data_IF_226740989248
#
_entry.id   IF_226740989248
#
_cell.length_a   1.000
_cell.length_b   1.000
_cell.length_c   1.000
_cell.angle_alpha   90.00
_cell.angle_beta   90.00
_cell.angle_gamma   90.00
#
_symmetry.space_group_name_H-M   'P 1'
#
loop_
_entity.id
_entity.type
_entity.pdbx_description
1 polymer ?
#
# COMPACT_ATOMS: atom_id res chain seq x y z
N UNK A 1 -39.26 -22.81 -79.24
CA UNK A 1 -39.25 -23.00 -77.02
C UNK A 1 -37.65 -24.18 -77.49
N UNK A 2 -36.40 -23.24 -76.63
CA UNK A 2 -35.30 -23.81 -76.56
C UNK A 2 -35.48 -24.19 -74.88
N UNK A 3 -34.48 -25.02 -74.62
CA UNK A 3 -34.64 -25.67 -73.66
C UNK A 3 -33.50 -25.21 -72.17
N UNK A 4 -33.67 -25.41 -71.09
CA UNK A 4 -33.76 -25.20 -69.47
C UNK A 4 -32.26 -25.22 -69.64
N UNK A 5 -31.52 -24.30 -68.82
CA UNK A 5 -30.28 -24.52 -68.32
C UNK A 5 -30.47 -24.95 -66.86
N UNK A 6 -29.33 -26.49 -66.82
CA UNK A 6 -29.11 -26.87 -65.15
C UNK A 6 -27.94 -25.85 -64.99
N UNK A 7 -28.57 -25.70 -63.63
CA UNK A 7 -27.46 -24.99 -62.12
C UNK A 7 -26.51 -26.04 -61.81
N UNK A 8 -25.08 -25.69 -61.47
CA UNK A 8 -24.75 -26.93 -61.08
C UNK A 8 -24.66 -27.02 -59.22
N UNK A 9 -25.26 -28.02 -59.28
CA UNK A 9 -25.16 -28.23 -57.35
C UNK A 9 -23.87 -28.10 -56.93
N UNK A 10 -23.54 -27.48 -55.79
CA UNK A 10 -22.77 -26.99 -55.16
C UNK A 10 -22.23 -28.23 -53.95
N UNK A 11 -21.30 -29.11 -54.32
CA UNK A 11 -20.72 -30.32 -53.52
C UNK A 11 -20.46 -29.70 -52.01
N UNK A 12 -20.84 -30.12 -50.93
CA UNK A 12 -20.25 -29.73 -49.26
C UNK A 12 -19.28 -30.40 -49.42
N UNK A 13 -18.53 -29.54 -48.58
CA UNK A 13 -16.56 -30.18 -48.27
C UNK A 13 -17.02 -31.25 -47.29
N UNK A 14 -16.15 -32.25 -47.13
CA UNK A 14 -16.45 -33.81 -46.29
C UNK A 14 -15.85 -32.95 -45.07
N UNK A 15 -15.99 -33.83 -43.93
CA UNK A 15 -15.56 -33.66 -42.92
C UNK A 15 -13.89 -33.75 -42.63
N UNK A 16 -13.42 -34.66 -43.80
CA UNK A 16 -12.10 -34.78 -44.06
C UNK A 16 -10.93 -33.59 -44.41
N UNK A 17 -11.86 -32.92 -45.31
CA UNK A 17 -11.52 -31.53 -45.98
C UNK A 17 -11.64 -30.91 -44.89
N UNK A 18 -12.50 -29.96 -43.89
CA UNK A 18 -12.79 -29.25 -43.00
C UNK A 18 -11.29 -29.59 -41.76
N UNK A 19 -11.41 -30.72 -41.51
CA UNK A 19 -9.89 -30.93 -40.41
C UNK A 19 -8.88 -30.40 -41.09
N UNK A 20 -8.42 -30.55 -42.44
CA UNK A 20 -7.15 -30.33 -42.72
C UNK A 20 -7.00 -29.07 -43.00
N UNK A 21 -8.12 -28.35 -43.40
CA UNK A 21 -7.99 -26.73 -43.51
C UNK A 21 -8.23 -26.21 -42.17
N UNK A 22 -8.58 -27.15 -41.09
CA UNK A 22 -8.38 -26.61 -40.12
C UNK A 22 -6.85 -26.85 -39.41
N UNK A 23 -6.68 -27.55 -39.52
CA UNK A 23 -5.18 -27.74 -39.14
C UNK A 23 -3.97 -26.95 -39.61
N UNK A 24 -4.25 -26.44 -40.97
CA UNK A 24 -3.52 -25.70 -41.51
C UNK A 24 -3.68 -24.53 -41.04
N UNK A 25 -4.56 -24.21 -40.97
CA UNK A 25 -5.32 -22.67 -40.11
C UNK A 25 -4.53 -22.20 -38.67
N UNK A 26 -4.17 -23.84 -37.97
CA UNK A 26 -3.12 -23.62 -36.54
C UNK A 26 -1.99 -23.38 -36.95
N UNK A 27 -1.56 -24.23 -37.68
CA UNK A 27 0.18 -23.61 -38.28
C UNK A 27 0.32 -22.49 -38.61
N UNK A 28 -1.02 -22.11 -39.63
CA UNK A 28 -0.09 -20.42 -39.75
C UNK A 28 -0.60 -18.94 -38.86
N UNK A 29 -1.32 -19.31 -38.09
CA UNK A 29 -1.91 -18.46 -37.53
C UNK A 29 -0.77 -18.63 -35.79
N UNK A 30 0.10 -19.42 -35.72
CA UNK A 30 1.23 -19.58 -34.76
C UNK A 30 2.68 -19.19 -35.37
N UNK A 31 2.84 -18.74 -36.78
CA UNK A 31 3.51 -17.94 -37.27
C UNK A 31 3.89 -16.14 -37.49
N UNK A 32 2.66 -15.98 -37.42
CA UNK A 32 2.15 -14.55 -37.61
C UNK A 32 2.32 -13.95 -36.82
N UNK A 33 1.89 -14.13 -35.18
CA UNK A 33 1.68 -13.81 -33.73
C UNK A 33 3.40 -13.59 -33.10
N UNK A 34 4.09 -13.15 -33.72
CA UNK A 34 5.07 -13.12 -32.87
C UNK A 34 5.49 -11.82 -32.16
N UNK A 35 4.06 -11.40 -31.20
CA UNK A 35 4.01 -11.56 -29.62
C UNK A 35 4.40 -12.03 -29.29
N UNK A 36 6.09 -12.53 -28.77
CA UNK A 36 6.45 -13.10 -27.18
C UNK A 36 5.91 -12.16 -26.06
N UNK A 37 4.87 -12.91 -25.71
CA UNK A 37 4.61 -12.91 -24.10
C UNK A 37 5.63 -13.14 -23.29
N UNK A 38 6.56 -12.53 -23.05
CA UNK A 38 7.46 -13.21 -22.29
C UNK A 38 7.05 -13.10 -21.05
N UNK A 39 6.33 -14.25 -20.93
CA UNK A 39 6.17 -15.73 -19.88
C UNK A 39 7.79 -15.09 -18.83
N UNK A 40 7.30 -15.05 -18.37
CA UNK A 40 8.51 -15.24 -16.92
C UNK A 40 8.65 -16.53 -17.02
N UNK A 41 9.24 -17.34 -17.99
CA UNK A 41 10.13 -18.58 -17.45
C UNK A 41 10.46 -18.45 -16.99
N UNK A 42 10.54 -18.80 -15.56
CA UNK A 42 11.87 -19.06 -14.67
C UNK A 42 12.59 -19.97 -15.35
N UNK A 43 13.99 -19.37 -15.82
CA UNK A 43 14.72 -19.97 -16.78
C UNK A 43 14.64 -21.44 -16.09
N UNK A 44 14.74 -22.79 -16.57
CA UNK A 44 14.86 -23.65 -16.12
C UNK A 44 16.25 -23.83 -15.36
N UNK A 45 16.91 -23.60 -14.24
CA UNK A 45 18.12 -23.51 -13.81
C UNK A 45 17.57 -22.96 -12.12
N UNK A 46 16.59 -22.32 -11.56
CA UNK A 46 16.53 -22.28 -10.06
C UNK A 46 15.61 -21.70 -9.95
N UNK A 47 14.56 -22.48 -8.88
CA UNK A 47 13.20 -22.13 -8.58
C UNK A 47 13.13 -20.93 -7.25
N UNK A 48 14.55 -20.45 -7.34
CA UNK A 48 14.69 -19.29 -6.40
C UNK A 48 14.45 -17.95 -6.96
N UNK A 49 13.22 -17.48 -6.01
CA UNK A 49 12.60 -15.81 -6.58
C UNK A 49 13.85 -14.85 -6.10
N UNK A 50 14.44 -13.95 -6.75
CA UNK A 50 15.27 -12.66 -6.15
C UNK A 50 14.42 -11.39 -5.62
N UNK A 51 15.02 -10.96 -4.45
CA UNK A 51 14.15 -10.18 -4.14
C UNK A 51 15.40 -9.04 -3.85
N UNK A 52 14.49 -7.59 -4.19
CA UNK A 52 14.89 -6.27 -3.85
C UNK A 52 14.63 -5.75 -2.79
N UNK A 53 15.25 -5.02 -1.93
CA UNK A 53 14.67 -3.55 -0.85
C UNK A 53 14.61 -2.45 -1.48
N UNK A 54 13.53 -1.99 -1.36
CA UNK A 54 13.65 -0.50 -1.60
C UNK A 54 13.45 0.05 0.49
N UNK A 55 14.25 0.72 0.57
CA UNK A 55 14.39 1.45 1.89
C UNK A 55 14.22 0.55 2.94
N UNK A 56 15.35 0.55 3.66
CA UNK A 56 16.23 -0.21 4.80
C UNK A 56 16.27 0.53 6.31
N UNK A 57 14.73 1.11 6.54
CA UNK A 57 14.41 1.50 7.80
C UNK A 57 14.14 0.20 8.68
N UNK A 58 13.85 0.46 9.70
CA UNK A 58 13.21 -0.56 10.68
C UNK A 58 11.86 -1.57 10.20
N UNK A 59 10.97 -0.66 8.95
CA UNK A 59 10.08 -1.82 8.84
C UNK A 59 10.65 -2.62 7.29
N UNK A 60 11.32 -1.94 6.73
CA UNK A 60 12.01 -2.43 5.81
C UNK A 60 12.96 -3.46 6.01
N UNK A 61 13.52 -3.96 6.75
CA UNK A 61 14.50 -4.35 7.44
C UNK A 61 13.77 -6.15 7.87
N UNK A 62 12.70 -5.54 8.75
CA UNK A 62 11.74 -6.50 9.11
C UNK A 62 10.99 -7.11 7.86
N UNK A 63 10.61 -5.86 7.04
CA UNK A 63 9.57 -6.75 5.78
C UNK A 63 10.80 -7.55 4.91
N UNK A 64 11.66 -7.58 4.64
CA UNK A 64 12.75 -8.76 3.77
C UNK A 64 12.89 -9.66 4.76
N UNK A 65 13.04 -9.77 6.20
CA UNK A 65 13.15 -10.84 6.67
C UNK A 65 11.91 -11.59 7.16
N UNK A 66 10.54 -10.97 6.89
CA UNK A 66 9.42 -11.76 7.06
C UNK A 66 8.98 -11.97 5.64
N UNK A 67 9.48 -11.83 4.09
CA UNK A 67 9.73 -12.38 3.35
C UNK A 67 10.18 -13.84 2.95
N UNK A 68 12.06 -13.54 3.63
CA UNK A 68 12.43 -14.49 3.83
C UNK A 68 12.29 -15.93 4.08
N UNK A 69 11.28 -15.52 5.20
CA UNK A 69 10.53 -16.42 6.25
C UNK A 69 9.59 -16.96 5.71
N UNK A 70 8.60 -16.54 4.92
CA UNK A 70 7.47 -16.51 4.52
C UNK A 70 8.00 -17.44 3.19
N UNK A 71 8.85 -17.72 2.55
CA UNK A 71 9.34 -18.32 1.55
C UNK A 71 10.81 -18.97 1.41
N UNK A 72 10.81 -20.57 1.69
CA UNK A 72 12.25 -21.21 1.57
C UNK A 72 13.33 -20.44 0.70
N UNK A 73 12.45 -20.55 -0.71
CA UNK A 73 13.55 -20.44 -2.15
C UNK A 73 13.24 -19.33 -2.56
N UNK A 74 13.78 -18.00 -1.47
CA UNK A 74 13.88 -16.91 -2.10
C UNK A 74 15.31 -16.18 -1.59
N UNK A 75 16.02 -15.46 -2.03
CA UNK A 75 16.97 -14.57 -1.79
C UNK A 75 17.16 -13.16 -1.53
N UNK A 76 17.49 -12.34 -0.69
CA UNK A 76 17.88 -11.23 -1.13
C UNK A 76 19.31 -10.87 -1.43
N UNK A 77 18.91 -10.40 -2.89
CA UNK A 77 19.95 -9.79 -3.86
C UNK A 77 20.31 -8.46 -4.22
N UNK A 78 19.77 -7.47 -3.75
CA UNK A 78 19.84 -6.32 -4.00
C UNK A 78 19.30 -5.18 -3.11
N UNK A 79 19.67 -3.98 -2.40
CA UNK A 79 19.05 -3.42 -1.32
C UNK A 79 19.26 -2.12 -1.93
N UNK A 80 18.40 -0.95 -1.92
CA UNK A 80 18.60 0.44 -1.95
C UNK A 80 17.84 1.75 -0.64
N UNK A 81 18.88 2.65 -0.11
CA UNK A 81 18.13 3.46 0.52
C UNK A 81 18.85 4.44 0.09
N UNK A 82 18.18 5.57 1.04
CA UNK A 82 18.44 7.59 0.49
C UNK A 82 19.60 7.52 1.09
N UNK A 83 19.98 6.82 2.16
CA UNK A 83 20.89 6.96 3.33
C UNK A 83 21.81 5.81 3.53
N UNK A 84 23.38 6.04 2.92
CA UNK A 84 24.16 4.47 2.87
C UNK A 84 24.04 3.83 4.48
N UNK A 85 24.24 4.57 6.02
CA UNK A 85 24.39 4.44 6.85
C UNK A 85 22.85 3.39 7.35
N UNK A 86 22.17 3.51 6.74
CA UNK A 86 20.66 2.95 6.82
C UNK A 86 21.26 1.41 6.17
N UNK A 87 21.42 1.65 4.94
CA UNK A 87 21.37 0.10 3.73
C UNK A 87 22.56 -0.63 4.90
N UNK A 88 23.45 -0.44 4.95
CA UNK A 88 24.57 -0.86 6.14
C UNK A 88 24.24 -1.54 7.45
N UNK A 89 23.63 -0.55 7.73
CA UNK A 89 22.84 -1.28 8.68
C UNK A 89 21.97 -2.49 8.74
N UNK A 90 20.62 -2.13 7.81
CA UNK A 90 20.06 -2.55 7.67
C UNK A 90 20.51 -4.48 7.00
N UNK A 91 21.81 -4.20 6.74
CA UNK A 91 22.26 -5.39 5.74
C UNK A 91 23.01 -6.48 6.75
N UNK A 92 23.70 -5.91 7.41
CA UNK A 92 24.51 -6.29 9.23
C UNK A 92 23.35 -6.90 9.99
N UNK A 93 22.44 -6.40 10.00
CA UNK A 93 21.04 -6.83 10.47
C UNK A 93 20.91 -8.19 9.95
N UNK A 94 20.22 -8.14 8.61
CA UNK A 94 19.59 -9.24 7.87
C UNK A 94 20.82 -10.11 8.08
N UNK A 95 21.93 -10.67 7.84
CA UNK A 95 23.36 -11.13 7.49
C UNK A 95 23.85 -11.57 8.45
N UNK A 96 23.08 -11.30 9.83
CA UNK A 96 23.34 -11.66 10.76
C UNK A 96 22.29 -13.11 11.52
N UNK A 97 20.80 -12.18 11.24
CA UNK A 97 19.37 -12.92 11.10
C UNK A 97 18.86 -14.02 10.15
N UNK A 98 19.48 -14.47 8.94
CA UNK A 98 19.49 -14.92 7.94
C UNK A 98 20.34 -15.69 7.04
N UNK A 99 21.63 -15.10 7.57
CA UNK A 99 22.59 -16.14 6.92
C UNK A 99 22.80 -16.20 5.28
N UNK A 100 22.91 -17.36 4.75
CA UNK A 100 23.24 -17.25 3.42
C UNK A 100 21.91 -17.05 2.80
N UNK A 101 20.76 -16.71 3.22
CA UNK A 101 19.69 -16.20 2.56
C UNK A 101 20.08 -14.49 2.08
N UNK A 102 21.00 -13.58 1.95
CA UNK A 102 21.29 -12.35 2.14
C UNK A 102 22.73 -12.43 0.98
N UNK A 103 22.68 -12.64 -0.45
CA UNK A 103 23.53 -12.45 -1.24
C UNK A 103 23.74 -11.08 -2.01
N UNK A 104 23.56 -10.57 -1.04
CA UNK A 104 23.98 -8.63 -1.68
C UNK A 104 25.21 -8.73 -1.36
N UNK A 105 25.59 -7.94 -2.53
CA UNK A 105 27.22 -7.88 -2.27
C UNK A 105 27.53 -5.91 -2.52
N UNK A 106 29.00 -5.38 -2.32
CA UNK A 106 28.64 -4.43 -2.71
C UNK A 106 28.46 -3.60 -3.85
N UNK A 107 28.37 -4.31 -5.31
CA UNK A 107 27.82 -3.33 -6.53
C UNK A 107 26.15 -4.05 -6.41
N UNK A 108 25.40 -4.36 -5.60
CA UNK A 108 24.13 -4.59 -5.46
C UNK A 108 24.04 -3.82 -4.16
N UNK A 109 24.70 -3.14 -3.79
CA UNK A 109 23.95 -1.87 -2.39
C UNK A 109 24.01 -0.23 -3.69
N UNK A 110 22.81 0.26 -3.51
CA UNK A 110 22.62 1.31 -4.20
C UNK A 110 21.86 2.57 -2.89
N UNK A 111 22.69 3.75 -2.87
CA UNK A 111 22.72 4.43 -2.64
C UNK A 111 21.67 5.32 -2.55
N UNK A 112 21.17 6.77 -2.26
CA UNK A 112 20.65 7.88 -3.28
C UNK A 112 18.84 8.00 -3.61
N UNK A 113 18.52 9.20 -3.64
CA UNK A 113 16.86 8.99 -3.75
C UNK A 113 16.36 8.58 -5.26
N UNK A 114 17.12 8.04 -6.30
CA UNK A 114 16.86 6.99 -7.09
C UNK A 114 17.53 6.14 -7.18
N UNK A 115 18.25 5.48 -5.99
CA UNK A 115 18.79 3.96 -5.99
C UNK A 115 18.02 3.01 -6.28
N UNK A 116 16.52 3.30 -6.31
CA UNK A 116 15.49 2.07 -6.46
C UNK A 116 15.59 1.76 -7.90
N UNK A 117 16.56 2.59 -8.63
CA UNK A 117 15.76 2.29 -10.18
C UNK A 117 17.55 1.28 -10.67
N UNK A 118 18.39 1.76 -10.19
CA UNK A 118 19.12 0.67 -10.04
C UNK A 118 18.73 -0.71 -9.70
N UNK A 119 18.05 -0.68 -8.35
CA UNK A 119 18.10 -1.75 -8.01
C UNK A 119 16.71 -2.80 -8.78
N UNK A 120 16.19 -1.80 -9.29
CA UNK A 120 14.76 -2.53 -10.26
C UNK A 120 15.65 -3.15 -11.12
N UNK A 121 16.76 -2.99 -11.91
CA UNK A 121 17.96 -3.26 -13.03
C UNK A 121 18.56 -4.58 -12.95
N UNK A 122 18.65 -4.97 -11.90
CA UNK A 122 19.75 -5.69 -11.11
C UNK A 122 19.11 -7.15 -11.10
N UNK A 123 18.13 -7.10 -11.75
CA UNK A 123 17.06 -8.71 -11.90
C UNK A 123 16.70 -9.25 -10.93
N UNK A 124 16.20 -8.58 -10.04
CA UNK A 124 15.61 -8.95 -9.49
C UNK A 124 14.19 -9.09 -9.83
N UNK A 125 13.33 -10.14 -9.01
CA UNK A 125 11.99 -10.87 -9.65
C UNK A 125 10.58 -10.20 -8.84
N UNK A 126 11.22 -9.71 -7.60
CA UNK A 126 10.17 -9.07 -6.42
C UNK A 126 10.65 -7.89 -5.67
N UNK A 127 10.42 -6.86 -5.50
CA UNK A 127 10.54 -5.51 -4.66
C UNK A 127 9.55 -5.34 -3.91
N UNK A 128 10.33 -4.93 -2.38
CA UNK A 128 9.72 -4.97 -0.95
C UNK A 128 9.87 -3.12 -1.10
N UNK A 129 8.86 -2.44 -1.43
CA UNK A 129 9.06 -1.16 -1.45
C UNK A 129 8.09 -0.58 0.33
N UNK A 130 9.32 -0.23 1.03
CA UNK A 130 9.47 0.60 2.02
C UNK A 130 10.00 1.77 2.84
N UNK A 131 9.84 2.54 1.72
CA UNK A 131 10.73 4.50 1.80
C UNK A 131 9.20 4.96 2.48
N UNK A 132 9.41 6.16 2.87
CA UNK A 132 7.98 6.96 3.00
C UNK A 132 7.12 6.85 2.23
N UNK A 133 5.91 7.21 2.34
CA UNK A 133 4.69 7.03 1.34
C UNK A 133 4.73 8.05 0.12
N UNK A 134 5.13 9.39 0.32
CA UNK A 134 5.74 9.93 -0.67
C UNK A 134 6.25 9.32 -2.44
N UNK A 135 7.33 8.51 -1.68
CA UNK A 135 7.77 8.20 -2.88
C UNK A 135 7.38 6.70 -3.73
N UNK A 136 6.40 6.31 -2.92
CA UNK A 136 5.72 4.55 -3.06
C UNK A 136 4.71 4.80 -4.55
N UNK A 137 4.31 6.31 -5.12
CA UNK A 137 3.85 6.07 -6.17
C UNK A 137 4.68 5.88 -7.27
N UNK A 138 5.89 6.61 -7.20
CA UNK A 138 6.82 6.51 -8.38
C UNK A 138 7.34 5.25 -8.61
N UNK A 139 8.18 4.90 -7.35
CA UNK A 139 8.66 3.61 -6.91
C UNK A 139 7.59 2.43 -7.36
N UNK A 140 6.64 2.28 -7.11
CA UNK A 140 5.96 1.39 -8.11
C UNK A 140 5.29 1.38 -9.36
N UNK A 141 5.10 2.73 -9.72
CA UNK A 141 5.04 2.62 -10.97
C UNK A 141 5.97 2.01 -11.90
N UNK A 142 7.35 2.33 -11.44
CA UNK A 142 8.74 1.85 -11.89
C UNK A 142 8.82 0.08 -11.94
N UNK A 143 8.83 -0.14 -10.77
CA UNK A 143 8.35 -1.74 -10.35
C UNK A 143 7.49 -2.22 -11.70
N UNK A 144 6.44 -2.21 -11.80
CA UNK A 144 5.18 -2.31 -12.71
C UNK A 144 5.23 -2.01 -13.98
N UNK A 145 6.02 -0.76 -14.89
CA UNK A 145 6.82 -0.65 -15.88
C UNK A 145 8.03 -1.72 -16.09
N UNK A 146 8.66 -2.09 -15.43
CA UNK A 146 10.19 -3.23 -15.66
C UNK A 146 9.52 -4.90 -15.15
N UNK A 147 7.92 -5.15 -15.45
CA UNK A 147 7.80 -6.19 -15.08
C UNK A 147 7.72 -6.67 -13.78
N UNK A 148 8.36 -6.36 -12.15
CA UNK A 148 8.40 -6.43 -11.68
C UNK A 148 7.26 -6.96 -10.74
N UNK A 149 7.21 -8.19 -10.17
CA UNK A 149 6.19 -8.74 -8.78
C UNK A 149 6.75 -7.45 -7.05
N UNK A 150 5.48 -7.14 -6.99
CA UNK A 150 5.65 -6.22 -5.57
C UNK A 150 5.24 -6.27 -4.22
N UNK A 151 5.44 -5.91 -3.32
CA UNK A 151 5.53 -5.83 -1.84
C UNK A 151 5.46 -5.00 -1.66
N UNK A 152 4.37 -3.82 -1.26
CA UNK A 152 3.94 -2.15 -1.43
C UNK A 152 3.20 -2.12 0.38
N UNK A 153 4.40 -1.44 1.15
CA UNK A 153 3.88 -1.07 2.38
C UNK A 153 3.26 0.13 2.17
N UNK A 154 2.48 0.00 3.39
CA UNK A 154 1.35 1.13 3.54
C UNK A 154 2.08 2.48 4.30
N UNK A 155 1.17 3.76 4.29
CA UNK A 155 0.37 4.18 2.99
C UNK A 155 0.60 4.26 1.26
N UNK A 156 0.13 4.50 0.35
CA UNK A 156 0.71 3.73 -0.52
C UNK A 156 0.68 5.09 -1.53
N UNK A 157 0.68 6.33 -0.63
CA UNK A 157 0.37 7.93 -1.01
C UNK A 157 0.37 9.11 -0.07
N UNK A 158 1.05 10.19 -0.10
CA UNK A 158 0.13 11.19 0.83
C UNK A 158 -0.62 12.45 0.18
N UNK A 159 -0.97 12.21 -1.21
CA UNK A 159 -1.89 13.13 -1.23
C UNK A 159 -2.94 12.35 -2.60
N UNK A 160 -3.21 12.92 -3.38
CA UNK A 160 -4.35 12.87 -4.19
C UNK A 160 -3.88 12.44 -5.35
N UNK A 161 -3.63 13.20 -5.86
CA UNK A 161 -2.36 12.75 -7.64
C UNK A 161 -1.67 11.22 -7.07
N UNK A 162 -0.68 11.25 -6.02
CA UNK A 162 -0.29 10.19 -5.78
C UNK A 162 -1.14 8.60 -5.48
N UNK A 163 -2.76 9.01 -5.42
CA UNK A 163 -3.47 8.21 -5.07
C UNK A 163 -4.19 7.90 -6.76
N UNK A 164 -4.34 8.70 -7.70
CA UNK A 164 -4.57 8.41 -8.68
C UNK A 164 -3.50 7.97 -9.78
N UNK A 165 -2.29 7.95 -9.42
CA UNK A 165 -1.09 7.58 -9.80
C UNK A 165 -1.02 5.82 -9.41
N UNK A 166 -1.24 5.85 -8.06
CA UNK A 166 -1.17 4.32 -7.80
C UNK A 166 -2.42 3.17 -8.09
N UNK A 167 -3.37 4.14 -8.58
CA UNK A 167 -4.70 3.27 -9.22
C UNK A 167 -4.36 3.32 -10.41
N UNK A 168 -4.00 3.91 -11.37
CA UNK A 168 -3.50 3.85 -12.94
C UNK A 168 -2.82 2.47 -12.73
N UNK A 169 -1.27 2.31 -12.00
CA UNK A 169 -0.42 1.67 -12.00
C UNK A 169 -0.72 0.04 -11.54
N UNK A 170 -2.10 0.24 -10.63
CA UNK A 170 -2.78 -0.80 -9.94
C UNK A 170 -3.18 -1.77 -11.43
N UNK A 171 -4.13 -0.57 -11.94
CA UNK A 171 -4.78 -1.20 -13.87
C UNK A 171 -3.56 -1.91 -14.33
N UNK A 172 -2.42 -1.73 -14.92
CA UNK A 172 -1.72 -1.49 -14.87
C UNK A 172 -0.86 -3.17 -14.87
N UNK A 173 -0.67 -2.78 -13.67
CA UNK A 173 0.17 -4.57 -13.12
C UNK A 173 -1.20 -5.56 -13.20
N UNK A 174 -2.47 -5.48 -13.48
CA UNK A 174 -3.55 -6.55 -13.88
C UNK A 174 -3.07 -6.71 -15.19
N UNK A 175 -3.26 -6.11 -15.93
CA UNK A 175 -3.19 -6.25 -17.76
C UNK A 175 -1.28 -7.12 -17.51
N UNK A 176 -0.80 -6.29 -16.79
CA UNK A 176 0.91 -7.39 -16.75
C UNK A 176 0.56 -8.88 -16.13
N UNK A 177 -0.41 -8.77 -15.55
CA UNK A 177 -0.72 -10.27 -14.50
C UNK A 177 0.95 -10.15 -13.49
N UNK A 178 1.30 -8.95 -12.66
CA UNK A 178 1.68 -9.15 -12.57
C UNK A 178 1.46 -8.96 -10.75
N UNK A 179 1.78 -9.69 -9.72
CA UNK A 179 1.34 -9.54 -7.83
C UNK A 179 1.73 -7.99 -7.32
N UNK A 180 0.47 -7.91 -6.79
CA UNK A 180 0.72 -6.63 -5.73
C UNK A 180 0.37 -6.71 -4.72
N UNK A 181 0.81 -6.85 -3.33
CA UNK A 181 0.43 -6.98 -2.32
C UNK A 181 0.92 -5.87 -0.96
N UNK A 182 -0.14 -5.38 -0.43
CA UNK A 182 -0.25 -4.39 0.22
C UNK A 182 0.21 -4.63 2.08
N UNK A 183 0.92 -3.50 2.54
CA UNK A 183 0.87 -4.09 3.72
C UNK A 183 0.41 -3.82 4.73
N UNK A 184 -0.98 -3.41 4.42
CA UNK A 184 -2.23 -3.48 4.89
C UNK A 184 -2.42 -4.85 5.96
N UNK A 185 -1.10 -5.22 6.58
CA UNK A 185 -0.58 -6.85 7.26
C UNK A 185 -2.45 -7.42 7.82
N UNK A 186 -3.17 -6.65 8.60
CA UNK A 186 -4.64 -7.03 9.31
C UNK A 186 -5.41 -7.98 8.35
N UNK A 187 -5.12 -7.36 6.98
CA UNK A 187 -6.29 -8.36 5.91
C UNK A 187 -5.30 -9.17 5.74
N UNK A 188 -4.21 -9.98 6.15
CA UNK A 188 -4.08 -11.29 5.95
C UNK A 188 -3.30 -11.67 7.73
N UNK A 189 -4.15 -11.42 8.71
CA UNK A 189 -4.37 -11.52 9.82
C UNK A 189 -5.36 -12.50 10.16
N UNK A 190 -5.09 -14.13 10.68
CA UNK A 190 -6.76 -14.95 10.40
C UNK A 190 -7.46 -14.72 11.36
N UNK A 191 -7.44 -14.38 12.39
CA UNK A 191 -8.74 -13.48 13.73
C UNK A 191 -8.92 -12.51 13.06
N UNK A 192 -8.35 -11.64 12.02
CA UNK A 192 -9.37 -10.44 11.44
C UNK A 192 -9.86 -10.77 10.17
N UNK A 193 -9.47 -11.60 9.55
CA UNK A 193 -10.37 -12.18 8.49
C UNK A 193 -11.19 -13.27 8.70
N UNK A 194 -11.49 -13.38 10.23
CA UNK A 194 -12.46 -14.53 10.49
C UNK A 194 -13.75 -13.32 11.15
N UNK A 195 -13.56 -12.66 11.95
CA UNK A 195 -14.13 -11.28 12.43
C UNK A 195 -14.53 -11.03 11.55
N UNK A 196 -14.17 -9.89 10.34
CA UNK A 196 -14.73 -9.49 9.05
C UNK A 196 -15.63 -10.35 8.13
N UNK A 197 -14.97 -11.93 8.07
CA UNK A 197 -16.21 -12.67 7.37
C UNK A 197 -17.28 -12.43 8.42
N UNK A 198 -17.52 -12.69 9.64
CA UNK A 198 -18.73 -13.05 9.99
C UNK A 198 -19.48 -11.63 10.42
N UNK A 199 -18.93 -10.29 10.53
CA UNK A 199 -19.83 -8.92 10.63
C UNK A 199 -19.66 -9.15 9.05
N UNK A 200 -19.24 -9.55 7.29
CA UNK A 200 -20.10 -9.25 6.05
C UNK A 200 -21.13 -10.26 6.30
N UNK A 201 -21.05 -11.15 6.73
CA UNK A 201 -21.94 -12.30 6.50
C UNK A 201 -23.77 -12.13 7.78
N UNK A 202 -23.31 -10.88 8.14
CA UNK A 202 -24.34 -10.35 8.91
C UNK A 202 -24.31 -10.88 10.43
N UNK A 203 -23.69 -11.14 11.50
CA UNK A 203 -23.15 -11.22 12.30
C UNK A 203 -23.89 -10.64 13.26
N UNK A 204 -23.70 -9.32 13.04
CA UNK A 204 -23.68 -7.76 13.78
C UNK A 204 -25.63 -7.53 13.11
N UNK A 205 -25.75 -7.93 12.23
CA UNK A 205 -26.64 -7.06 11.54
C UNK A 205 -26.45 -5.94 10.43
N UNK A 206 -27.51 -5.23 9.87
CA UNK A 206 -27.00 -3.59 9.43
C UNK A 206 -26.09 -2.97 10.39
N UNK A 207 -24.49 -2.31 9.95
CA UNK A 207 -23.74 -1.43 10.27
C UNK A 207 -24.32 -0.36 10.91
N UNK A 208 -24.51 -0.17 11.94
CA UNK A 208 -25.38 1.67 12.31
C UNK A 208 -23.49 2.05 12.34
N UNK A 209 -22.94 2.05 13.23
CA UNK A 209 -21.88 3.08 13.36
C UNK A 209 -20.19 2.20 13.70
N UNK A 210 -19.58 2.77 13.13
CA UNK A 210 -17.89 2.43 13.59
C UNK A 210 -16.96 3.27 13.96
N UNK A 211 -16.09 2.87 15.17
CA UNK A 211 -15.45 3.29 15.68
C UNK A 211 -14.46 3.16 15.83
N UNK A 212 -13.69 3.93 15.67
CA UNK A 212 -11.64 3.51 15.15
C UNK A 212 -10.98 4.08 16.34
N UNK A 213 -10.26 4.10 17.13
CA UNK A 213 -9.43 4.32 18.06
C UNK A 213 -7.85 3.63 17.58
N UNK A 214 -6.35 5.42 16.99
CA UNK A 214 -5.07 4.84 17.25
C UNK A 214 -4.72 5.90 18.05
N UNK A 215 -4.47 5.97 19.50
CA UNK A 215 -3.88 6.69 20.32
C UNK A 215 -3.07 6.12 20.95
N UNK A 216 -1.49 6.75 20.39
CA UNK A 216 -0.26 6.27 20.77
C UNK A 216 0.59 7.39 20.88
N UNK A 217 1.86 6.97 22.11
CA UNK A 217 3.16 7.84 22.32
C UNK A 217 3.62 8.66 21.12
N UNK A 218 4.01 9.23 21.74
CA UNK A 218 5.40 9.83 20.63
C UNK A 218 6.52 8.96 19.83
N UNK A 219 6.28 9.17 18.85
CA UNK A 219 7.76 8.62 18.19
C UNK A 219 9.12 8.77 18.11
N UNK A 220 10.31 8.39 17.38
CA UNK A 220 11.08 8.71 17.71
C UNK A 220 11.55 10.09 16.63
N UNK A 221 12.61 10.87 16.85
CA UNK A 221 13.16 12.01 15.93
C UNK A 221 14.89 11.77 16.01
N UNK A 222 15.45 12.01 15.05
CA UNK A 222 16.89 12.31 14.81
C UNK A 222 16.91 13.15 14.75
N UNK A 223 18.18 13.70 15.47
CA UNK A 223 18.88 15.34 15.34
C UNK A 223 19.21 15.40 13.53
N UNK A 224 19.48 16.61 13.54
CA UNK A 224 20.18 17.50 12.44
C UNK A 224 21.28 17.39 12.66
N UNK A 225 21.94 16.70 11.29
CA UNK A 225 23.69 16.25 11.11
C UNK A 225 24.44 17.71 10.57
N UNK A 226 25.46 17.87 10.75
CA UNK A 226 26.50 19.46 10.76
C UNK A 226 26.01 19.64 9.18
N UNK A 227 26.13 18.69 7.78
CA UNK A 227 26.00 18.39 6.96
C UNK A 227 24.54 18.41 6.00
N UNK A 228 23.70 18.02 7.33
CA UNK A 228 22.11 17.70 6.42
C UNK A 228 22.08 19.18 5.73
N UNK A 229 21.55 18.78 4.47
CA UNK A 229 20.59 19.85 3.51
C UNK A 229 19.52 19.76 4.16
N UNK A 230 18.53 20.84 4.28
CA UNK A 230 17.08 20.69 4.22
C UNK A 230 16.48 19.65 3.92
N UNK A 231 16.04 19.00 2.75
CA UNK A 231 15.97 18.01 2.25
C UNK A 231 16.60 16.64 2.55
N UNK A 232 17.83 16.65 2.85
CA UNK A 232 18.32 15.18 3.66
C UNK A 232 17.33 15.46 5.01
N UNK A 233 17.60 16.47 5.80
CA UNK A 233 16.75 16.68 7.20
C UNK A 233 15.42 16.35 7.08
N UNK A 234 14.61 16.34 5.98
CA UNK A 234 13.72 16.24 6.50
C UNK A 234 13.14 14.70 6.03
N UNK A 235 13.60 14.02 4.92
CA UNK A 235 14.04 12.89 4.62
C UNK A 235 14.13 12.03 5.60
N UNK A 236 15.54 12.41 6.16
CA UNK A 236 15.79 11.47 7.50
C UNK A 236 15.19 11.52 8.86
N UNK A 237 13.84 12.79 8.75
CA UNK A 237 12.83 12.72 9.89
C UNK A 237 11.57 12.76 9.23
N UNK A 238 11.17 11.76 8.24
CA UNK A 238 10.17 12.09 6.73
C UNK A 238 8.97 11.76 7.83
N UNK A 239 8.99 11.62 8.77
CA UNK A 239 7.67 11.17 9.61
C UNK A 239 6.61 12.30 10.07
N UNK A 240 7.34 13.46 10.45
CA UNK A 240 7.09 15.03 11.24
C UNK A 240 6.72 15.86 9.96
N UNK A 241 6.91 15.19 8.95
CA UNK A 241 6.66 16.35 7.20
C UNK A 241 5.42 15.87 6.61
N UNK A 242 4.71 16.59 6.45
CA UNK A 242 3.09 16.21 5.75
C UNK A 242 3.65 15.50 4.50
N UNK A 243 4.15 16.22 3.59
CA UNK A 243 5.06 15.62 2.20
C UNK A 243 5.35 14.49 2.08
N UNK A 244 6.04 14.25 2.69
CA UNK A 244 6.73 12.66 2.90
C UNK A 244 5.97 11.39 3.75
N UNK A 245 5.20 11.86 5.09
CA UNK A 245 4.16 11.11 5.75
C UNK A 245 2.74 10.93 5.21
N UNK A 246 2.14 12.21 4.47
CA UNK A 246 1.17 12.31 5.31
C UNK A 246 0.48 12.69 6.63
N UNK A 247 1.31 13.15 7.04
CA UNK A 247 0.59 12.84 8.52
C UNK A 247 0.29 11.81 9.51
N UNK A 248 0.39 11.89 10.52
CA UNK A 248 0.11 10.33 11.50
C UNK A 248 -1.22 9.73 11.16
N UNK A 249 -2.12 10.51 10.79
CA UNK A 249 -3.60 10.05 10.73
C UNK A 249 -3.72 9.38 8.95
N UNK A 250 -2.66 9.73 8.28
CA UNK A 250 -2.49 8.89 6.78
C UNK A 250 -1.69 8.01 6.72
N UNK A 251 -0.39 7.89 8.03
CA UNK A 251 0.86 6.91 8.00
C UNK A 251 0.19 5.58 8.86
N UNK A 252 -0.03 6.18 9.88
CA UNK A 252 -0.24 5.22 11.34
C UNK A 252 -2.16 4.82 11.23
N UNK A 253 -2.49 5.68 10.81
CA UNK A 253 -4.15 5.65 11.55
C UNK A 253 -4.91 4.81 10.22
N UNK A 254 -4.39 4.96 9.14
CA UNK A 254 -4.70 4.04 8.19
C UNK A 254 -4.76 2.92 8.75
N UNK A 255 -4.31 1.74 9.32
CA UNK A 255 -4.23 0.63 9.57
C UNK A 255 -5.92 0.19 10.27
N UNK A 256 -6.48 1.66 11.34
CA UNK A 256 -7.67 1.23 11.40
C UNK A 256 -9.14 1.56 10.56
N UNK A 257 -8.59 2.59 9.74
CA UNK A 257 -9.23 3.58 8.57
C UNK A 257 -9.45 2.22 7.77
N UNK A 258 -8.66 1.50 7.63
CA UNK A 258 -8.67 0.22 6.49
C UNK A 258 -9.55 -1.20 6.79
N UNK A 259 -9.11 -1.33 8.39
CA UNK A 259 -10.76 -2.62 8.67
C UNK A 259 -12.27 -1.73 8.93
N UNK A 260 -12.35 -0.43 9.19
CA UNK A 260 -13.53 0.13 8.69
C UNK A 260 -13.64 0.36 7.06
N UNK A 261 -13.17 0.60 6.68
CA UNK A 261 -13.85 0.40 4.66
C UNK A 261 -14.15 -0.81 4.42
N UNK A 262 -13.01 -1.90 5.12
CA UNK A 262 -12.90 -2.79 4.88
C UNK A 262 -14.65 -3.80 5.10
N UNK A 263 -15.02 -3.69 6.20
CA UNK A 263 -16.32 -3.64 6.98
C UNK A 263 -17.66 -2.63 6.15
N UNK A 264 -17.28 -1.71 5.58
CA UNK A 264 -17.93 -1.09 4.73
C UNK A 264 -18.15 -1.69 3.42
N UNK A 265 -17.63 -2.81 3.34
CA UNK A 265 -17.48 -3.05 1.65
C UNK A 265 -16.39 -2.46 0.40
N UNK A 266 -15.41 -1.68 1.28
CA UNK A 266 -14.37 -1.16 0.40
C UNK A 266 -14.77 -0.28 -0.54
N UNK A 267 -16.19 0.68 -0.28
CA UNK A 267 -16.55 1.46 -0.88
C UNK A 267 -16.55 2.79 0.39
N UNK A 268 -16.30 3.70 -0.94
CA UNK A 268 -16.13 4.87 -0.17
C UNK A 268 -17.20 5.73 0.46
N UNK A 269 -16.70 6.61 1.69
CA UNK A 269 -17.50 7.56 2.25
C UNK A 269 -18.21 9.03 1.18
N UNK A 270 -19.32 9.16 1.28
CA UNK A 270 -20.14 10.42 0.90
C UNK A 270 -19.11 11.43 0.64
N UNK A 271 -18.87 11.74 2.47
CA UNK A 271 -17.88 13.18 2.57
C UNK A 271 -17.47 12.53 4.38
N UNK A 272 -16.63 13.78 4.47
CA UNK A 272 -16.09 13.62 5.84
C UNK A 272 -15.97 15.22 6.43
N UNK A 273 -15.60 15.20 7.55
CA UNK A 273 -15.59 16.57 8.48
C UNK A 273 -14.75 16.02 9.70
N UNK A 274 -14.47 17.17 10.18
CA UNK A 274 -13.52 16.51 11.30
C UNK A 274 -12.81 17.64 12.50
N UNK A 275 -12.15 17.85 13.63
CA UNK A 275 -11.22 18.41 13.85
C UNK A 275 -9.97 18.11 14.06
N UNK A 276 -8.99 18.63 14.53
CA UNK A 276 -7.56 17.97 14.61
C UNK A 276 -6.46 19.41 14.62
N UNK A 277 -5.65 19.48 15.67
CA UNK A 277 -4.17 19.96 15.81
C UNK A 277 -2.94 19.61 16.34
N UNK A 278 -2.53 20.50 16.59
CA UNK A 278 -0.98 20.43 17.28
C UNK A 278 -0.98 21.42 18.62
N UNK A 279 -0.95 20.36 19.86
CA UNK A 279 -1.00 21.11 20.71
C UNK A 279 0.42 20.82 21.78
N UNK A 280 1.14 19.71 21.73
CA UNK A 280 2.02 18.90 22.06
C UNK A 280 3.14 19.21 21.34
N UNK A 281 3.57 18.68 19.85
CA UNK A 281 4.26 18.98 19.06
C UNK A 281 5.06 20.44 18.60
N UNK A 282 4.82 21.23 19.68
CA UNK A 282 5.03 22.55 19.38
C UNK A 282 6.25 23.02 19.18
N UNK A 283 7.69 21.87 19.35
CA UNK A 283 8.59 22.33 19.30
C UNK A 283 9.18 21.89 17.28
N UNK A 284 10.00 23.06 16.69
CA UNK A 284 10.28 22.69 15.21
C UNK A 284 10.38 21.71 14.79
N UNK A 285 11.21 20.82 15.74
CA UNK A 285 11.78 19.14 15.09
C UNK A 285 10.71 18.35 14.85
N UNK A 286 9.42 18.77 15.11
CA UNK A 286 8.13 18.04 14.68
C UNK A 286 7.57 18.34 13.48
N UNK A 287 8.32 19.22 12.64
CA UNK A 287 8.06 19.93 11.36
C UNK A 287 6.35 20.69 11.08
N UNK A 288 5.83 19.82 10.56
CA UNK A 288 4.50 20.89 10.35
C UNK A 288 3.09 19.66 10.39
N UNK A 289 3.51 18.59 10.92
CA UNK A 289 2.33 17.54 11.09
C UNK A 289 1.45 17.85 12.72
N UNK A 290 0.27 17.45 12.14
CA UNK A 290 -0.91 17.81 13.64
C UNK A 290 -0.35 16.68 14.70
N UNK A 291 -0.77 16.66 15.99
CA UNK A 291 -0.23 15.59 16.78
C UNK A 291 -1.77 14.75 17.55
N UNK A 292 -2.94 15.28 16.73
CA UNK A 292 -4.52 14.33 17.20
C UNK A 292 -4.89 14.90 15.75
N UNK A 293 -6.38 14.18 15.30
CA UNK A 293 -7.10 14.27 14.42
C UNK A 293 -8.55 13.32 15.53
N UNK A 294 -9.79 13.89 14.55
CA UNK A 294 -11.09 13.72 14.99
C UNK A 294 -11.96 13.49 13.94
N UNK A 295 -12.21 12.66 13.30
CA UNK A 295 -12.84 12.32 11.86
C UNK A 295 -14.21 12.26 11.86
N UNK A 296 -15.13 12.14 11.48
CA UNK A 296 -16.47 11.65 11.11
C UNK A 296 -16.77 11.28 9.29
N UNK A 297 -16.55 10.44 8.73
CA UNK A 297 -16.70 9.65 7.82
C UNK A 297 -18.05 9.02 7.53
N UNK A 298 -19.26 10.05 6.55
CA UNK A 298 -20.18 9.39 6.69
C UNK A 298 -20.62 8.61 5.24
N UNK A 299 -20.44 7.71 5.05
CA UNK A 299 -21.35 6.48 4.06
C UNK A 299 -22.92 6.51 3.61
N UNK A 300 -22.56 5.92 2.87
CA UNK A 300 -24.32 5.79 1.58
C UNK A 300 -25.23 5.18 2.61
N UNK A 301 -26.66 5.93 2.87
CA UNK A 301 -27.53 5.12 3.97
C UNK A 301 -27.52 5.82 5.19
N UNK A 302 -26.59 6.80 5.91
CA UNK A 302 -26.37 7.19 6.71
C UNK A 302 -24.94 6.61 7.88
N UNK A 303 -24.34 5.66 7.88
CA UNK A 303 -23.65 4.95 8.45
C UNK A 303 -22.64 5.94 8.57
N UNK A 304 -22.21 6.06 10.07
CA UNK A 304 -20.61 7.13 10.10
C UNK A 304 -19.69 6.00 11.06
N UNK A 305 -19.03 6.50 10.36
CA UNK A 305 -17.01 5.56 11.19
C UNK A 305 -16.48 7.02 12.14
N UNK A 306 -16.48 6.86 13.30
CA UNK A 306 -15.67 8.26 14.33
C UNK A 306 -14.50 7.55 14.13
N UNK A 307 -13.73 8.81 13.98
CA UNK A 307 -12.23 8.04 13.61
C UNK A 307 -11.17 8.62 14.87
N UNK A 308 -10.41 8.35 15.68
CA UNK A 308 -10.34 9.07 16.81
C UNK A 308 -8.17 8.53 16.61
N UNK A 309 -7.37 9.72 16.48
CA UNK A 309 -5.91 9.09 16.76
C UNK A 309 -5.46 10.49 16.95
N UNK A 310 -4.07 10.01 18.33
CA UNK A 310 -3.72 10.77 18.78
C UNK A 310 -2.10 9.92 18.77
N UNK A 311 -1.02 11.10 18.93
CA UNK A 311 0.81 10.77 19.28
C UNK A 311 1.19 11.56 20.40
N UNK A 312 0.26 11.67 21.94
CA UNK A 312 0.98 12.47 22.82
C UNK A 312 1.46 11.72 23.76
N UNK A 313 2.66 11.83 24.18
CA UNK A 313 3.10 11.08 25.34
C UNK A 313 2.53 11.54 26.82
N UNK A 314 2.28 10.74 27.91
CA UNK A 314 1.58 10.60 28.94
C UNK A 314 0.14 10.19 29.13
N UNK A 315 -0.57 10.17 28.05
CA UNK A 315 -1.60 10.02 27.35
C UNK A 315 -2.14 7.92 27.29
N UNK A 316 -3.03 7.98 28.06
CA UNK A 316 -3.98 6.33 27.81
C UNK A 316 -3.71 6.09 25.98
N UNK A 317 -3.02 5.17 26.13
CA UNK A 317 -2.90 4.16 24.62
C UNK A 317 -4.14 3.56 24.41
N UNK A 318 -4.79 3.93 23.08
CA UNK A 318 -5.79 2.66 22.91
C UNK A 318 -5.82 2.49 20.78
N UNK A 319 -5.42 0.79 20.77
CA UNK A 319 -5.68 1.22 19.12
C UNK A 319 -6.94 -0.50 19.34
N UNK A 320 -7.53 0.21 18.72
CA UNK A 320 -8.64 -0.90 18.81
C UNK A 320 -9.91 -0.33 17.98
N UNK A 321 -10.78 -1.00 17.27
CA UNK A 321 -11.81 -0.47 16.22
C UNK A 321 -13.20 -1.58 16.78
N UNK A 322 -14.37 -0.47 16.90
CA UNK A 322 -15.59 -0.82 17.18
C UNK A 322 -16.86 -1.09 16.34
N UNK A 323 -17.58 -2.04 15.65
CA UNK A 323 -18.47 -2.21 14.63
C UNK A 323 -19.38 -2.18 15.48
N UNK A 324 -20.70 -1.52 15.28
CA UNK A 324 -22.02 -1.39 15.96
C UNK A 324 -23.28 -1.40 15.44
N UNK A 325 -24.04 -2.57 15.36
CA UNK A 325 -24.81 -3.43 14.37
C UNK A 325 -26.39 -3.42 14.81
N UNK A 326 -27.10 -3.98 14.04
CA UNK A 326 -28.51 -4.30 14.66
C UNK A 326 -28.89 -5.22 15.83
N UNK A 327 -27.86 -6.03 15.46
CA UNK A 327 -27.84 -7.31 16.12
C UNK A 327 -26.61 -7.21 16.91
N UNK A 328 -26.03 -6.65 17.51
CA UNK A 328 -24.77 -6.82 17.89
C UNK A 328 -23.35 -5.90 17.41
N UNK A 329 -22.16 -5.77 18.46
CA UNK A 329 -21.11 -5.19 18.85
C UNK A 329 -19.99 -6.12 18.26
N UNK A 330 -19.21 -5.62 17.37
CA UNK A 330 -17.77 -6.48 17.39
C UNK A 330 -17.30 -5.86 17.56
N UNK A 331 -15.86 -6.36 18.32
CA UNK A 331 -14.63 -5.57 18.17
C UNK A 331 -13.46 -6.48 17.61
N UNK A 332 -12.79 -5.45 16.99
CA UNK A 332 -12.01 -5.93 15.98
C UNK A 332 -10.67 -6.68 16.15
N UNK A 333 -10.00 -5.84 17.01
CA UNK A 333 -8.13 -6.00 17.48
C UNK A 333 -8.48 -6.34 18.93
N UNK A 334 -8.77 -6.14 19.77
CA UNK A 334 -8.23 -6.49 21.16
C UNK A 334 -8.71 -7.90 21.82
N UNK A 335 -10.11 -8.21 21.11
CA UNK A 335 -10.81 -9.44 22.05
C UNK A 335 -11.35 -10.19 20.39
N UNK A 336 -10.67 -9.52 19.55
CA UNK A 336 -11.74 -10.48 18.22
C UNK A 336 -12.94 -11.56 18.78
N UNK A 337 -13.86 -10.23 18.80
CA UNK A 337 -15.76 -10.83 19.70
C UNK A 337 -16.25 -10.16 18.85
N UNK A 338 -17.43 -10.95 18.89
CA UNK A 338 -18.71 -10.52 18.24
C UNK A 338 -19.73 -10.56 19.78
N UNK A 339 -20.52 -9.52 20.05
CA UNK A 339 -21.23 -9.80 21.53
C UNK A 339 -22.87 -9.35 20.73
N UNK A 340 -23.87 -9.86 21.13
CA UNK A 340 -25.30 -9.43 20.53
C UNK A 340 -26.54 -11.16 20.77
N UNK A 341 -26.68 -10.69 19.12
CA UNK A 341 -28.14 -12.11 18.88
C UNK A 341 -27.04 -13.44 18.23
N UNK A 342 -25.70 -12.75 17.89
CA UNK A 342 -24.95 -13.95 17.12
C UNK A 342 -23.48 -13.99 17.76
N UNK A 343 -23.83 -14.14 19.00
CA UNK A 343 -22.11 -14.24 19.67
C UNK A 343 -20.70 -15.06 19.30
N UNK A 344 -19.80 -14.32 19.10
CA UNK A 344 -18.81 -15.49 18.88
C UNK A 344 -16.92 -14.81 19.56
N UNK A 345 -15.74 -15.52 19.33
CA UNK A 345 -14.63 -14.88 19.70
C UNK A 345 -13.82 -15.96 19.19
N UNK A 346 -13.14 -14.78 18.15
CA UNK A 346 -12.00 -15.57 18.01
C UNK A 346 -11.23 -16.80 18.78
N UNK A 347 -11.21 -18.10 18.06
CA UNK A 347 -10.19 -19.13 18.71
C UNK A 347 -8.77 -18.71 19.27
N UNK A 348 -7.95 -19.30 20.33
CA UNK A 348 -6.47 -18.89 20.37
C UNK A 348 -5.62 -19.26 19.18
N UNK A 349 -6.09 -20.21 18.49
CA UNK A 349 -5.43 -20.86 17.27
C UNK A 349 -5.18 -19.81 15.73
N UNK A 350 -6.08 -19.10 15.94
CA UNK A 350 -6.14 -18.04 14.62
C UNK A 350 -5.57 -16.88 14.75
N UNK A 351 -5.17 -16.58 16.52
CA UNK A 351 -4.31 -15.40 16.67
C UNK A 351 -2.86 -15.37 17.13
N UNK A 352 -2.38 -17.04 16.52
CA UNK A 352 -0.75 -17.20 16.24
C UNK A 352 -0.01 -17.01 15.31
N UNK A 353 -0.90 -16.57 14.03
CA UNK A 353 0.10 -16.60 12.85
C UNK A 353 0.21 -14.85 12.82
N UNK A 354 1.62 -14.80 12.26
CA UNK A 354 2.51 -13.87 12.22
C UNK A 354 1.88 -13.07 10.95
N UNK A 355 0.65 -12.21 11.38
CA UNK A 355 0.18 -11.30 10.16
C UNK A 355 1.60 -10.64 8.73
N UNK A 356 2.63 -10.41 8.93
CA UNK A 356 3.86 -10.13 8.41
C UNK A 356 4.34 -10.97 7.46
N UNK A 357 4.54 -12.15 8.14
CA UNK A 357 4.73 -13.22 7.36
C UNK A 357 3.67 -13.42 6.30
N UNK A 358 2.63 -13.80 7.14
CA UNK A 358 1.15 -14.15 5.82
C UNK A 358 1.23 -13.30 5.18
N UNK A 359 1.26 -12.49 4.79
CA UNK A 359 1.16 -10.94 3.52
C UNK A 359 2.18 -11.73 2.46
N UNK A 360 3.32 -12.00 2.79
CA UNK A 360 4.32 -12.79 2.18
C UNK A 360 4.00 -13.79 1.56
N UNK A 361 3.77 -14.36 2.97
CA UNK A 361 3.03 -15.87 2.02
C UNK A 361 2.02 -16.24 0.74
N UNK A 362 1.44 -15.19 1.32
CA UNK A 362 0.07 -15.23 -0.26
C UNK A 362 0.56 -14.05 -1.30
N UNK A 363 1.87 -13.87 -1.15
CA UNK A 363 2.27 -13.08 -2.03
C UNK A 363 3.21 -14.05 -2.93
N UNK A 364 3.88 -14.90 -2.19
CA UNK A 364 5.15 -16.13 -2.89
C UNK A 364 4.45 -16.99 -3.13
N UNK A 365 3.32 -17.60 -2.78
CA UNK A 365 2.29 -18.63 -3.41
C UNK A 365 1.67 -18.03 -4.49
N UNK A 366 1.18 -17.48 -4.43
CA UNK A 366 0.55 -16.42 -6.17
C UNK A 366 1.41 -16.40 -7.24
N UNK A 367 2.61 -15.93 -6.57
CA UNK A 367 3.98 -15.86 -7.87
C UNK A 367 4.23 -17.46 -8.43
N UNK A 368 4.23 -18.07 -7.55
CA UNK A 368 4.80 -19.49 -7.39
C UNK A 368 3.65 -20.68 -8.41
N UNK A 369 2.60 -20.28 -7.89
CA UNK A 369 1.34 -20.71 -8.60
C UNK A 369 0.56 -20.21 -10.07
N UNK A 370 1.61 -19.20 -10.08
CA UNK A 370 0.87 -18.46 -11.53
C UNK A 370 -0.28 -17.66 -11.18
N UNK A 371 -1.14 -17.60 -10.27
CA UNK A 371 -2.07 -16.96 -9.97
C UNK A 371 -1.95 -15.07 -9.21
N UNK A 372 -2.92 -14.21 -9.82
CA UNK A 372 -2.43 -13.17 -9.27
C UNK A 372 -3.37 -12.43 -8.36
N UNK A 373 -2.50 -11.84 -7.60
CA UNK A 373 -2.99 -11.17 -6.35
C UNK A 373 -2.97 -9.96 -6.56
N UNK A 374 -3.77 -8.91 -6.62
CA UNK A 374 -3.77 -7.20 -6.39
C UNK A 374 -4.49 -6.41 -5.45
N UNK A 375 -3.86 -6.23 -4.68
CA UNK A 375 -4.24 -5.11 -3.45
C UNK A 375 -4.39 -3.72 -3.81
N UNK A 376 -4.02 -3.63 -5.23
CA UNK A 376 -4.58 -2.30 -5.35
C UNK A 376 -5.89 -1.17 -4.87
N UNK A 377 -6.90 -2.06 -5.15
CA UNK A 377 -8.05 -1.24 -4.68
C UNK A 377 -8.15 -0.38 -3.45
N UNK A 378 -8.29 -1.71 -2.82
CA UNK A 378 -8.43 -1.56 -1.36
C UNK A 378 -7.11 -0.68 -0.38
N UNK A 379 -5.70 -1.11 -1.24
CA UNK A 379 -4.83 0.32 -0.61
C UNK A 379 -4.96 1.38 -0.66
N UNK A 380 -5.27 1.55 -2.17
CA UNK A 380 -5.62 3.61 -2.77
C UNK A 380 -6.65 3.57 -2.31
N UNK A 381 -7.58 2.94 -1.74
CA UNK A 381 -8.76 3.53 -1.33
C UNK A 381 -8.32 3.77 0.20
N UNK A 382 -8.39 2.84 1.40
CA UNK A 382 -7.98 3.16 2.73
C UNK A 382 -6.64 4.23 2.67
N UNK A 383 -5.93 4.76 1.91
CA UNK A 383 -4.50 5.81 2.00
C UNK A 383 -5.78 6.88 1.56
N UNK A 384 -6.93 7.55 0.83
CA UNK A 384 -7.37 8.17 -0.08
C UNK A 384 -8.52 8.54 1.36
N UNK A 385 -8.74 7.67 1.78
CA UNK A 385 -10.09 7.39 3.13
C UNK A 385 -9.07 8.19 4.38
N UNK A 386 -7.82 8.08 4.97
CA UNK A 386 -7.04 8.57 5.92
C UNK A 386 -6.54 10.29 5.27
N UNK A 387 -6.28 10.31 3.67
CA UNK A 387 -5.71 11.71 3.18
C UNK A 387 -7.08 12.21 3.89
N UNK A 388 -8.14 12.48 3.11
CA UNK A 388 -9.06 13.08 3.19
C UNK A 388 -9.59 13.36 4.56
N UNK A 389 -9.73 12.38 5.63
CA UNK A 389 -9.40 13.04 6.83
C UNK A 389 -8.28 14.04 7.21
N UNK A 390 -7.01 13.81 6.89
CA UNK A 390 -6.47 14.98 7.37
C UNK A 390 -6.62 16.36 6.67
N UNK A 391 -7.36 16.32 5.32
CA UNK A 391 -7.89 17.40 4.60
C UNK A 391 -8.80 18.16 5.33
N UNK A 392 -9.73 17.43 5.46
CA UNK A 392 -10.61 17.73 6.87
C UNK A 392 -10.38 18.66 7.80
N UNK A 393 -9.57 18.31 8.61
CA UNK A 393 -8.92 18.56 9.80
C UNK A 393 -8.07 20.04 9.30
N UNK A 394 -7.26 19.91 8.60
CA UNK A 394 -6.12 20.61 8.17
C UNK A 394 -7.30 22.67 7.36
N UNK A 395 -8.19 22.10 6.90
CA UNK A 395 -8.98 23.22 6.28
C UNK A 395 -10.31 23.75 7.08
N UNK A 396 -10.76 22.56 8.05
CA UNK A 396 -11.63 22.62 9.16
C UNK A 396 -13.52 22.83 8.40
N UNK A 397 -13.15 22.62 7.00
CA UNK A 397 -14.50 22.22 5.83
C UNK A 397 -14.56 20.68 5.77
N UNK A 398 -15.98 20.62 5.78
CA UNK A 398 -16.89 19.38 5.31
C UNK A 398 -16.17 18.92 3.99
N UNK A 399 -16.05 17.76 3.27
CA UNK A 399 -15.32 17.67 1.80
C UNK A 399 -16.08 16.67 1.37
N UNK A 400 -16.17 16.16 0.09
CA UNK A 400 -17.05 15.26 0.10
C UNK A 400 -15.93 14.01 -0.47
N UNK A 401 -15.99 13.43 -0.56
CA UNK A 401 -15.09 12.16 -1.44
C UNK A 401 -14.67 12.03 -2.92
N UNK A 402 -15.45 12.97 -3.74
CA UNK A 402 -15.12 13.23 -5.20
C UNK A 402 -14.22 14.87 -5.03
N UNK A 403 -14.58 15.68 -4.01
CA UNK A 403 -14.03 16.75 -4.15
C UNK A 403 -11.92 16.63 -3.88
N UNK A 404 -12.17 15.20 -2.86
CA UNK A 404 -10.93 14.89 -2.09
C UNK A 404 -9.98 14.23 -3.01
N UNK A 405 -10.78 13.01 -3.61
CA UNK A 405 -9.93 11.81 -4.76
C UNK A 405 -9.33 13.40 -6.15
N UNK A 406 -10.47 14.25 -6.57
CA UNK A 406 -9.66 15.32 -7.72
C UNK A 406 -9.37 16.05 -7.83
N UNK A 407 -8.64 16.24 -5.83
CA UNK A 407 -7.83 17.33 -5.59
C UNK A 407 -6.34 17.00 -6.73
N UNK A 408 -6.18 18.69 -6.80
CA UNK A 408 -4.62 19.05 -7.02
C UNK A 408 -3.78 19.12 -6.33
N UNK A 409 -3.98 18.98 -5.58
CA UNK A 409 -2.96 19.39 -4.45
C UNK A 409 -1.74 18.39 -4.30
N UNK A 410 -0.44 18.65 -5.18
CA UNK A 410 0.19 17.83 -5.40
C UNK A 410 1.64 18.26 -4.04
N UNK A 411 1.88 17.71 -3.73
CA UNK A 411 2.98 17.62 -2.62
C UNK A 411 4.59 17.38 -2.77
N UNK A 412 4.56 17.43 -3.71
CA UNK A 412 6.12 16.94 -4.28
C UNK A 412 7.09 17.82 -4.96
N UNK A 413 8.40 17.59 -4.33
CA UNK A 413 9.69 18.62 -4.45
C UNK A 413 9.41 18.92 -6.06
N UNK A 414 10.06 19.87 -6.09
CA UNK A 414 10.03 20.45 -7.76
C UNK A 414 11.28 19.36 -8.34
N UNK A 415 12.06 19.02 -7.40
CA UNK A 415 13.00 18.25 -7.86
C UNK A 415 13.72 17.03 -6.80
N UNK A 416 14.07 15.82 -7.08
CA UNK A 416 14.46 15.06 -6.33
C UNK A 416 16.24 15.03 -5.89
N UNK A 417 16.54 15.69 -5.26
CA UNK A 417 18.10 15.69 -5.07
C UNK A 417 18.16 16.70 -3.47
N UNK A 418 19.19 16.08 -3.47
CA UNK A 418 19.43 16.83 -1.81
C UNK A 418 19.99 18.10 -1.68
N UNK A 419 20.42 18.96 -2.84
CA UNK A 419 20.63 20.20 -3.29
C UNK A 419 19.70 21.21 -3.13
N UNK A 420 18.30 20.43 -3.82
CA UNK A 420 17.12 21.16 -3.37
C UNK A 420 16.35 21.50 -2.50
N UNK A 421 15.07 22.03 -2.54
CA UNK A 421 13.89 22.60 -1.54
C UNK A 421 13.42 21.30 -1.47
N UNK A 422 12.99 21.15 -0.13
CA UNK A 422 11.41 20.33 0.12
C UNK A 422 10.48 21.67 -0.54
N UNK A 423 9.09 21.19 -0.46
CA UNK A 423 7.90 21.58 -0.90
C UNK A 423 7.97 22.25 0.83
N UNK A 424 8.33 22.50 2.08
CA UNK A 424 8.22 23.39 2.99
C UNK A 424 9.27 23.38 3.68
N UNK A 425 9.63 25.07 3.85
CA UNK A 425 10.83 25.68 4.35
C UNK A 425 11.19 25.92 5.73
N UNK A 426 11.66 25.55 6.81
CA UNK A 426 11.41 26.68 7.48
C UNK A 426 11.30 27.95 7.69
N UNK A 427 10.66 28.91 8.52
CA UNK A 427 11.32 30.31 8.31
C UNK A 427 12.78 30.85 9.36
N UNK A 428 12.82 32.26 9.72
CA UNK A 428 14.12 32.45 10.24
C UNK A 428 14.52 32.18 11.46
N UNK A 429 13.34 31.91 12.17
CA UNK A 429 13.21 30.87 13.38
C UNK A 429 13.15 29.14 13.68
N UNK A 430 13.70 28.83 12.74
CA UNK A 430 13.59 27.10 11.93
C UNK A 430 12.10 26.55 12.43
N UNK A 431 11.04 27.65 12.34
CA UNK A 431 9.64 27.04 12.11
C UNK A 431 9.24 26.94 11.25
N UNK A 432 8.43 25.40 10.70
CA UNK A 432 7.51 25.26 9.48
C UNK A 432 5.96 25.84 9.69
N UNK A 433 5.66 26.10 8.55
CA UNK A 433 4.03 26.43 8.53
C UNK A 433 3.08 25.68 9.29
N UNK A 434 2.31 25.70 9.61
CA UNK A 434 2.02 24.10 10.10
C UNK A 434 -0.08 24.61 9.70
N UNK A 435 -0.90 23.59 9.44
CA UNK A 435 -1.80 23.79 8.83
C UNK A 435 -2.87 24.73 9.68
N UNK A 436 -3.77 25.63 9.38
CA UNK A 436 -4.79 26.06 10.50
C UNK A 436 -6.48 25.81 9.31
N UNK A 437 -6.98 25.62 10.55
CA UNK A 437 -8.59 25.27 10.52
C UNK A 437 -9.24 26.81 9.86
N UNK A 438 -9.63 26.85 8.76
CA UNK A 438 -10.22 28.19 8.65
C UNK A 438 -9.57 29.05 7.68
N UNK A 439 -8.52 28.56 7.36
CA UNK A 439 -7.57 29.30 6.78
C UNK A 439 -6.74 28.70 6.13
N UNK A 440 -6.40 27.60 5.75
CA UNK A 440 -5.30 26.40 5.08
C UNK A 440 -6.59 26.08 3.91
N UNK A 441 -6.27 26.37 2.56
CA UNK A 441 -7.30 26.08 1.71
C UNK A 441 -6.84 24.94 1.27
N UNK A 442 -7.83 23.90 0.63
CA UNK A 442 -8.01 22.96 -0.30
C UNK A 442 -7.77 23.53 -1.57
N UNK A 443 -6.81 22.74 -2.24
CA UNK A 443 -6.37 23.57 -3.75
C UNK A 443 -7.24 22.26 -5.00
#
# INVERSE_FOLDING_TARGET
MPPKDASPTSAQPSRRDFLKTSAAAVAGAALAGGLTIQRSAHAAGSDTLKVGLVGCGGRGTGAAGDALKADKNCILTAMADAFDERLQGSLRSLKTGMGDRIAVDAEHCFTGLDGYRKLIDSGVDVVILATPPHFRPLQLKACIDAGKHVFCEKPVAVDAPGVRSVMATTEEAKKKNLNLVSGLCWRYYPATQEVMKRVRDGAIGEILAIQETYNTGTLWHRGRKPDDTEMAYQVRNWYYFTWLSGDHNVEQHVHSLDKGSWAMGDKPPVRAWGLGGRQVRTDPKYGDIYDHHAVVYEYPGGTRMYSYCRQQAGCSGDVTDYFFGTKGVCNVLNDYRITGENPWRADRSLRQANMYVSEHEALFHAIRSGNTINNGHYMALSTMLAILGRMVDYTGQTITWEEAINSQQDLSPARYAWDADPPTLPDKDGRYKIAMPGVTKLI
#
